data_IF_596067377662
#
_entry.id   IF_596067377662
#
_cell.length_a   1.000
_cell.length_b   1.000
_cell.length_c   1.000
_cell.angle_alpha   90.00
_cell.angle_beta   90.00
_cell.angle_gamma   90.00
#
_symmetry.space_group_name_H-M   'P 1'
#
loop_
_entity.id
_entity.type
_entity.pdbx_description
1 polymer ?
#
# COMPACT_ATOMS: atom_id res chain seq x y z
N UNK A 1 28.14 -9.53 -19.95
CA UNK A 1 26.62 -9.90 -19.97
C UNK A 1 25.53 -10.37 -18.96
N UNK A 2 24.49 -9.75 -19.30
CA UNK A 2 23.32 -9.35 -18.28
C UNK A 2 22.61 -10.66 -18.34
N UNK A 3 22.04 -11.89 -17.50
CA UNK A 3 21.13 -12.40 -17.81
C UNK A 3 19.98 -12.00 -17.18
N UNK A 4 19.10 -12.42 -18.45
CA UNK A 4 17.39 -11.48 -18.59
C UNK A 4 16.81 -12.72 -18.00
N UNK A 5 16.19 -12.45 -16.37
CA UNK A 5 15.13 -13.41 -15.70
C UNK A 5 13.60 -13.03 -15.78
N UNK A 6 13.05 -13.91 -15.58
CA UNK A 6 11.75 -13.82 -16.13
C UNK A 6 11.09 -14.08 -14.75
N UNK A 7 9.78 -13.53 -13.95
CA UNK A 7 8.51 -13.95 -13.06
C UNK A 7 8.25 -15.34 -13.33
N UNK A 8 8.63 -15.97 -12.51
CA UNK A 8 8.03 -17.53 -12.95
C UNK A 8 6.93 -18.16 -11.82
N UNK A 9 6.73 -17.52 -10.90
CA UNK A 9 5.44 -17.73 -9.66
C UNK A 9 5.04 -16.30 -9.55
N UNK A 10 3.85 -16.14 -9.36
CA UNK A 10 3.07 -14.60 -9.34
C UNK A 10 1.29 -14.97 -8.56
N UNK A 11 0.87 -13.46 -7.83
CA UNK A 11 -0.11 -13.43 -7.47
C UNK A 11 -0.73 -14.74 -6.25
N UNK A 12 0.36 -15.57 -5.61
CA UNK A 12 -0.42 -16.79 -4.96
C UNK A 12 -0.67 -15.91 -3.81
N UNK A 13 -1.86 -16.06 -2.96
CA UNK A 13 -2.76 -15.48 -1.53
C UNK A 13 -1.38 -15.16 -0.73
N UNK A 14 -0.67 -16.80 -0.53
CA UNK A 14 0.63 -16.55 0.84
C UNK A 14 1.81 -15.67 0.59
N UNK A 15 1.81 -14.82 -0.87
CA UNK A 15 2.72 -14.53 -1.07
C UNK A 15 2.32 -12.72 -0.66
N UNK A 16 0.92 -12.58 -0.59
CA UNK A 16 0.86 -11.31 0.22
C UNK A 16 1.46 -10.59 0.92
N UNK A 17 2.24 -9.25 0.71
CA UNK A 17 2.82 -8.68 1.77
C UNK A 17 2.01 -7.78 2.40
N UNK A 18 0.69 -7.89 3.23
CA UNK A 18 0.16 -6.62 3.91
C UNK A 18 0.56 -5.99 4.59
N UNK A 19 0.13 -4.22 4.36
CA UNK A 19 0.30 -3.45 5.25
C UNK A 19 -0.76 -3.00 6.25
N UNK A 20 -0.64 -2.50 7.36
CA UNK A 20 -2.09 -2.15 8.16
C UNK A 20 -1.52 -0.53 8.91
N UNK A 21 -2.44 0.42 9.01
CA UNK A 21 -2.02 1.33 10.07
C UNK A 21 -2.61 1.62 11.61
N UNK A 22 -1.53 1.36 12.46
CA UNK A 22 -2.43 1.00 13.72
C UNK A 22 -1.66 2.66 14.54
N UNK A 23 -2.70 3.35 15.16
CA UNK A 23 -3.11 4.43 15.97
C UNK A 23 -2.77 3.90 17.55
N UNK A 24 -1.61 3.98 18.03
CA UNK A 24 -1.21 3.75 19.33
C UNK A 24 -1.65 4.77 20.44
N UNK A 25 -1.70 4.10 21.54
CA UNK A 25 -2.69 4.99 22.41
C UNK A 25 -1.16 5.90 23.81
N UNK A 26 -1.41 7.21 23.98
CA UNK A 26 -0.01 7.27 24.51
C UNK A 26 0.61 8.40 23.09
N UNK A 27 0.21 7.61 22.03
CA UNK A 27 0.97 8.77 21.36
C UNK A 27 1.04 10.36 21.29
N UNK A 28 2.23 10.68 20.92
CA UNK A 28 2.56 12.35 21.20
C UNK A 28 1.88 13.39 20.58
N UNK A 29 1.05 12.70 19.04
CA UNK A 29 -0.21 13.59 18.59
C UNK A 29 -1.44 12.74 17.99
N UNK A 30 -2.09 12.56 19.37
CA UNK A 30 -3.05 11.14 18.63
C UNK A 30 -3.91 11.65 17.37
N UNK A 31 -4.29 13.26 17.70
CA UNK A 31 -5.43 13.36 16.76
C UNK A 31 -4.71 13.69 14.93
N UNK A 32 -2.82 13.65 14.71
CA UNK A 32 -2.75 13.65 13.55
C UNK A 32 -2.62 12.04 13.60
N UNK A 33 -2.34 11.71 14.20
CA UNK A 33 -2.26 9.33 14.35
C UNK A 33 -3.63 9.04 13.20
N UNK A 34 -4.74 9.82 14.06
CA UNK A 34 -6.05 9.42 13.56
C UNK A 34 -6.53 10.30 12.35
N UNK A 35 -5.77 11.38 12.05
CA UNK A 35 -5.94 12.28 10.64
C UNK A 35 -5.22 11.26 9.83
N UNK A 36 -3.68 10.64 10.17
CA UNK A 36 -3.24 10.43 9.17
C UNK A 36 -3.88 8.54 8.91
N UNK A 37 -4.16 7.68 9.80
CA UNK A 37 -5.30 6.53 9.54
C UNK A 37 -6.77 6.88 8.89
N UNK A 38 -7.19 7.89 9.10
CA UNK A 38 -8.71 7.82 8.08
C UNK A 38 -8.03 8.39 6.83
N UNK A 39 -7.34 9.41 6.63
CA UNK A 39 -6.74 9.84 5.08
C UNK A 39 -5.79 8.77 4.13
N UNK A 40 -5.47 7.56 5.03
CA UNK A 40 -4.58 6.66 4.41
C UNK A 40 -5.28 5.19 3.81
N UNK A 41 -6.70 5.45 4.59
CA UNK A 41 -7.62 4.29 4.22
C UNK A 41 -8.83 5.04 3.31
N UNK A 42 -8.91 6.51 3.32
CA UNK A 42 -9.47 7.22 1.86
C UNK A 42 -9.52 6.42 0.84
N UNK A 43 -10.95 6.89 -0.26
CA UNK A 43 -10.94 6.61 -1.06
C UNK A 43 -9.40 7.44 -2.23
N UNK A 44 -9.82 8.57 -1.69
CA UNK A 44 -8.62 9.23 -2.58
C UNK A 44 -7.17 8.82 -2.13
N UNK A 45 -6.77 8.56 -1.21
CA UNK A 45 -5.63 7.80 -0.51
C UNK A 45 -5.16 6.57 -1.24
N UNK A 46 -6.49 5.50 -1.25
CA UNK A 46 -6.49 4.25 -1.74
C UNK A 46 -5.48 4.49 -3.79
N UNK A 47 -6.55 5.38 -4.35
CA UNK A 47 -6.09 5.77 -5.54
C UNK A 47 -4.59 6.10 -5.74
N UNK A 48 -4.39 6.89 -4.96
CA UNK A 48 -2.90 8.01 -5.31
C UNK A 48 -1.93 6.08 -4.91
N UNK A 49 -2.23 5.10 -3.52
CA UNK A 49 -1.48 3.90 -3.44
C UNK A 49 -1.51 3.22 -4.97
N UNK A 50 -2.39 2.74 -5.74
CA UNK A 50 -2.95 2.13 -6.50
C UNK A 50 -2.41 2.62 -7.86
N UNK A 51 -1.76 3.93 -7.87
CA UNK A 51 -1.52 4.82 -8.82
C UNK A 51 0.32 4.41 -8.82
N UNK A 52 1.15 4.57 -7.46
CA UNK A 52 2.06 4.36 -7.67
C UNK A 52 3.24 3.85 -8.16
N UNK A 53 3.91 3.94 -8.73
CA UNK A 53 5.10 3.68 -9.66
C UNK A 53 4.83 3.38 -10.86
N UNK A 54 3.62 3.34 -11.86
CA UNK A 54 3.04 3.48 -13.15
C UNK A 54 4.53 3.84 -13.94
N UNK A 55 4.95 5.60 -13.66
CA UNK A 55 5.19 6.29 -14.46
C UNK A 55 6.57 5.64 -14.57
N UNK A 56 7.64 5.16 -13.22
CA UNK A 56 8.90 4.51 -13.26
C UNK A 56 8.99 3.02 -13.44
N UNK A 57 8.20 2.07 -13.34
CA UNK A 57 8.48 0.93 -13.60
C UNK A 57 7.25 0.36 -14.85
N UNK A 58 6.22 1.40 -15.32
CA UNK A 58 5.39 0.94 -15.95
C UNK A 58 4.03 -0.08 -15.66
N UNK A 59 3.77 -0.02 -14.01
CA UNK A 59 3.04 -0.82 -13.21
C UNK A 59 3.11 -0.69 -11.95
N UNK A 60 1.98 -0.06 -11.38
CA UNK A 60 1.66 -0.30 -10.21
C UNK A 60 2.18 -1.13 -9.10
N UNK A 61 3.18 -0.58 -8.00
CA UNK A 61 4.11 -1.12 -6.84
C UNK A 61 2.95 -2.15 -5.93
N UNK A 62 1.53 -1.43 -5.85
CA UNK A 62 1.11 -2.12 -4.79
C UNK A 62 -0.56 -1.92 -4.99
N UNK A 63 -1.03 -2.47 -4.51
CA UNK A 63 -3.10 -3.30 -4.84
C UNK A 63 -3.46 -2.43 -3.65
N UNK A 64 -4.11 -1.03 -3.30
CA UNK A 64 -4.93 -0.92 -2.23
C UNK A 64 -5.93 -1.65 -1.87
N UNK A 65 -5.88 -1.68 -0.55
CA UNK A 65 -7.18 -2.63 -0.34
C UNK A 65 -7.71 -2.85 1.24
N UNK A 66 -7.75 -1.19 1.20
CA UNK A 66 -8.66 -0.91 2.82
C UNK A 66 -10.05 -1.07 2.64
N UNK A 67 -10.55 -1.96 3.71
CA UNK A 67 -11.41 -2.06 3.63
C UNK A 67 -12.84 -1.06 3.44
N UNK A 68 -13.86 -0.94 2.89
CA UNK A 68 -14.86 0.07 2.81
C UNK A 68 -15.62 0.49 3.87
N UNK A 69 -16.11 1.26 4.79
CA UNK A 69 -17.05 0.83 5.91
C UNK A 69 -18.13 1.65 4.65
#
# INVERSE_FOLDING_TARGET
DRLELSVLVEGDPALRNQYSVIVVRGAANPDGARAFAAWITSPAAQQLIGEFGRERFGRPLFTPNAERD
#
